data_IF_986206128414
#
_entry.id   IF_986206128414
#
_cell.length_a   1.000
_cell.length_b   1.000
_cell.length_c   1.000
_cell.angle_alpha   90.00
_cell.angle_beta   90.00
_cell.angle_gamma   90.00
#
_symmetry.space_group_name_H-M   'P 1'
#
loop_
_entity.id
_entity.type
_entity.pdbx_description
1 polymer ?
#
# COMPACT_ATOMS: atom_id res chain seq x y z
N UNK A 1 18.82 10.77 14.77
CA UNK A 1 17.42 11.51 14.45
C UNK A 1 16.61 9.98 14.06
N UNK A 2 16.05 9.45 15.20
CA UNK A 2 15.38 8.30 15.05
C UNK A 2 14.06 8.23 14.07
N UNK A 3 13.90 7.72 13.11
CA UNK A 3 12.60 7.23 12.41
C UNK A 3 12.21 6.28 12.91
N UNK A 4 10.77 6.73 13.19
CA UNK A 4 9.97 5.60 13.41
C UNK A 4 9.48 4.89 12.10
N UNK A 5 9.69 3.90 11.55
CA UNK A 5 9.20 2.71 10.80
C UNK A 5 8.08 2.16 10.72
N UNK A 6 7.18 2.12 9.64
CA UNK A 6 5.85 1.59 9.34
C UNK A 6 5.87 1.14 8.11
N UNK A 7 4.73 -0.01 8.18
CA UNK A 7 4.70 -0.96 7.11
C UNK A 7 3.14 -0.06 6.02
N UNK A 8 3.32 0.11 4.84
CA UNK A 8 2.33 1.05 3.60
C UNK A 8 2.51 0.03 2.63
N UNK A 9 1.31 -0.75 2.41
CA UNK A 9 0.81 -1.11 1.40
C UNK A 9 0.03 -0.37 0.44
N UNK A 10 0.72 -0.38 -0.60
CA UNK A 10 0.25 0.24 -1.79
C UNK A 10 -0.56 -0.31 -2.80
N UNK A 11 -2.52 -0.55 -3.01
CA UNK A 11 -2.44 -1.65 -4.01
C UNK A 11 -3.51 -1.42 -5.28
N UNK A 12 -3.31 -1.36 -5.91
CA UNK A 12 -3.76 -1.57 -7.18
C UNK A 12 -4.47 -2.29 -8.58
N UNK A 13 -5.59 -2.23 -9.03
CA UNK A 13 -5.84 -2.95 -10.04
C UNK A 13 -5.07 -2.36 -11.40
N UNK A 14 -4.33 -1.77 -11.37
CA UNK A 14 -3.70 -1.10 -12.42
C UNK A 14 -2.18 -1.12 -11.89
N UNK A 15 -1.58 -0.24 -13.03
CA UNK A 15 0.00 0.02 -12.28
C UNK A 15 0.19 0.31 -10.49
N UNK A 16 -0.06 0.89 -10.10
CA UNK A 16 0.07 1.47 -8.92
C UNK A 16 0.53 3.10 -9.39
N UNK A 17 0.73 3.68 -10.49
CA UNK A 17 1.67 4.48 -10.25
C UNK A 17 0.61 5.79 -9.51
N UNK A 18 -0.39 6.01 -9.21
CA UNK A 18 -1.39 6.81 -9.10
C UNK A 18 -0.94 7.16 -7.44
N UNK A 19 -1.48 5.40 -6.93
CA UNK A 19 -1.40 5.27 -5.47
C UNK A 19 -0.09 5.61 -4.56
N UNK A 20 1.23 5.41 -5.79
CA UNK A 20 2.59 5.55 -5.25
C UNK A 20 2.81 6.92 -5.09
N UNK A 21 2.69 7.61 -5.99
CA UNK A 21 2.39 8.97 -6.13
C UNK A 21 1.68 10.17 -5.06
N UNK A 22 0.86 9.81 -4.13
CA UNK A 22 -0.17 10.01 -3.47
C UNK A 22 0.31 9.86 -2.09
N UNK A 23 0.71 8.40 -2.00
CA UNK A 23 1.78 8.01 -0.64
C UNK A 23 2.78 8.89 -0.55
N UNK A 24 3.59 8.90 -1.26
CA UNK A 24 4.75 9.58 -1.51
C UNK A 24 4.62 11.25 -1.21
N UNK A 25 3.90 11.77 -1.62
CA UNK A 25 3.03 13.07 -1.55
C UNK A 25 3.19 13.74 -0.13
N UNK A 26 2.01 12.23 0.59
CA UNK A 26 1.38 11.89 2.09
C UNK A 26 2.67 11.77 2.74
N UNK A 27 3.49 10.79 2.85
CA UNK A 27 4.65 10.85 3.35
C UNK A 27 5.72 11.59 3.90
N UNK A 28 5.91 12.33 2.49
CA UNK A 28 6.96 13.67 2.85
C UNK A 28 6.58 14.80 3.76
N UNK A 29 5.32 14.61 4.14
CA UNK A 29 4.26 16.14 5.15
C UNK A 29 5.47 15.32 6.86
N UNK A 30 5.53 13.98 6.73
CA UNK A 30 6.26 13.67 8.16
C UNK A 30 7.55 13.42 7.92
N UNK A 31 8.53 14.20 8.50
CA UNK A 31 9.94 13.99 8.62
C UNK A 31 10.33 13.14 9.78
N UNK A 32 10.04 12.54 10.85
CA UNK A 32 10.29 12.14 11.39
C UNK A 32 9.41 10.63 11.09
N UNK A 33 9.34 9.90 10.20
CA UNK A 33 8.70 8.60 9.54
C UNK A 33 8.98 7.62 8.40
N UNK A 34 9.21 6.57 8.28
CA UNK A 34 9.70 6.00 7.23
C UNK A 34 8.92 5.00 6.71
N UNK A 35 8.63 4.91 5.75
CA UNK A 35 7.43 3.63 5.06
C UNK A 35 8.20 2.94 4.38
N UNK A 36 8.24 1.51 4.45
CA UNK A 36 7.91 0.79 4.40
C UNK A 36 7.09 -0.13 3.19
N UNK A 37 7.50 0.13 1.81
CA UNK A 37 6.57 0.17 0.87
C UNK A 37 6.48 -1.40 0.36
N UNK A 38 5.04 -1.64 0.43
CA UNK A 38 4.71 -2.97 -0.45
C UNK A 38 3.73 -2.81 -1.06
N UNK A 39 4.03 -2.93 -2.98
CA UNK A 39 3.77 -2.68 -3.71
C UNK A 39 2.57 -3.86 -4.38
N UNK A 40 1.63 -3.30 -4.63
CA UNK A 40 0.54 -4.71 -4.83
C UNK A 40 -0.16 -4.28 -6.07
N UNK A 41 0.75 -4.02 -7.28
CA UNK A 41 0.11 -4.20 -8.17
C UNK A 41 -0.81 -5.43 -9.05
N UNK A 42 -1.66 -4.84 -10.28
CA UNK A 42 -2.85 -5.63 -11.36
C UNK A 42 -3.51 -6.67 -9.99
N UNK A 43 -4.11 -5.97 -8.67
CA UNK A 43 -4.44 -6.81 -8.02
C UNK A 43 -6.25 -6.89 -8.94
N UNK A 44 -6.38 -8.21 -9.69
CA UNK A 44 -7.71 -8.01 -10.66
C UNK A 44 -8.70 -9.05 -10.17
N UNK A 45 -8.54 -9.77 -8.97
CA UNK A 45 -9.26 -11.06 -8.35
C UNK A 45 -9.31 -11.28 -6.79
N UNK A 46 -10.22 -11.82 -6.48
CA UNK A 46 -10.28 -11.72 -4.86
C UNK A 46 -9.14 -12.78 -4.32
N UNK A 47 -8.55 -13.87 -5.25
CA UNK A 47 -7.54 -14.59 -5.03
C UNK A 47 -6.07 -13.80 -4.89
N UNK A 48 -5.83 -12.85 -5.43
CA UNK A 48 -4.89 -11.47 -5.18
C UNK A 48 -4.79 -11.28 -4.25
N UNK A 49 -6.02 -10.20 -3.67
CA UNK A 49 -6.90 -9.73 -3.01
C UNK A 49 -6.72 -10.36 -1.29
N UNK A 50 -6.64 -11.86 -1.25
CA UNK A 50 -6.66 -12.47 -0.10
C UNK A 50 -4.76 -12.92 0.26
N UNK A 51 -4.01 -12.98 -0.96
CA UNK A 51 -2.77 -12.53 -1.02
C UNK A 51 -2.04 -11.51 -0.44
N UNK A 52 -2.60 -10.25 -0.62
CA UNK A 52 -2.50 -9.11 0.11
C UNK A 52 -2.86 -8.70 1.41
N UNK A 53 -4.20 -9.45 1.46
CA UNK A 53 -4.49 -9.48 2.82
C UNK A 53 -3.55 -10.28 3.65
N UNK A 54 -2.98 -11.81 3.22
CA UNK A 54 -2.32 -12.06 4.14
C UNK A 54 -1.14 -11.96 4.51
N UNK A 55 -0.54 -11.12 3.56
CA UNK A 55 0.71 -9.98 3.57
C UNK A 55 0.83 -8.74 4.54
N UNK A 56 -0.38 -8.22 4.53
CA UNK A 56 -1.00 -7.00 5.32
C UNK A 56 -1.00 -7.73 6.91
N UNK A 57 -1.97 -8.72 7.39
CA UNK A 57 -1.54 -9.38 8.14
C UNK A 57 -0.52 -9.84 9.15
N UNK A 58 0.70 -10.45 8.13
CA UNK A 58 1.90 -10.72 8.46
C UNK A 58 2.93 -9.56 8.47
N UNK A 59 2.56 -8.44 8.22
CA UNK A 59 3.39 -7.24 8.64
C UNK A 59 2.10 -6.17 8.34
N UNK A 60 1.74 -5.41 9.62
CA UNK A 60 0.30 -4.93 9.64
C UNK A 60 0.91 -3.40 9.40
N UNK A 61 0.31 -2.62 8.62
CA UNK A 61 0.52 -1.29 8.50
C UNK A 61 -1.14 -0.78 7.38
N UNK A 62 -0.99 0.62 7.15
CA UNK A 62 -1.50 1.86 6.36
C UNK A 62 -1.50 0.82 5.29
N UNK A 63 -3.21 0.84 4.44
CA UNK A 63 -3.57 0.15 3.29
C UNK A 63 -3.94 1.32 2.66
N UNK A 64 -3.24 1.82 1.00
CA UNK A 64 -3.69 3.05 0.51
C UNK A 64 -4.13 1.87 -1.03
N UNK A 65 -4.70 2.35 -1.30
CA UNK A 65 -5.09 1.42 -2.46
C UNK A 65 -6.21 2.07 -3.87
N UNK A 66 -6.32 2.07 -4.85
CA UNK A 66 -6.75 2.25 -6.16
C UNK A 66 -7.88 1.22 -6.87
N UNK A 67 -8.66 0.63 -6.41
CA UNK A 67 -9.51 -0.22 -6.99
C UNK A 67 -10.95 0.02 -7.48
N UNK A 68 -10.99 -0.30 -8.82
CA UNK A 68 -12.26 0.42 -9.37
C UNK A 68 -13.66 -0.63 -9.48
N UNK A 69 -13.33 -2.03 -9.31
CA UNK A 69 -14.33 -3.13 -9.55
C UNK A 69 -14.32 -3.26 -7.55
N UNK A 70 -16.00 -3.20 -7.32
CA UNK A 70 -17.02 -2.60 -6.11
C UNK A 70 -16.73 -4.45 -5.68
N UNK A 71 -16.95 -5.62 -6.23
CA UNK A 71 -16.86 -6.57 -5.64
C UNK A 71 -15.26 -7.61 -5.69
N UNK A 72 -14.42 -6.70 -5.56
CA UNK A 72 -12.78 -6.63 -5.27
C UNK A 72 -12.62 -6.50 -3.87
#
# INVERSE_FOLDING_TARGET
MNSRTFHLHLVSDATGETVITVARGAVAQFSDVEAIEHLWSLVRSEKQLKRVLSSVAANPGVVMFTLVDAEL
#
